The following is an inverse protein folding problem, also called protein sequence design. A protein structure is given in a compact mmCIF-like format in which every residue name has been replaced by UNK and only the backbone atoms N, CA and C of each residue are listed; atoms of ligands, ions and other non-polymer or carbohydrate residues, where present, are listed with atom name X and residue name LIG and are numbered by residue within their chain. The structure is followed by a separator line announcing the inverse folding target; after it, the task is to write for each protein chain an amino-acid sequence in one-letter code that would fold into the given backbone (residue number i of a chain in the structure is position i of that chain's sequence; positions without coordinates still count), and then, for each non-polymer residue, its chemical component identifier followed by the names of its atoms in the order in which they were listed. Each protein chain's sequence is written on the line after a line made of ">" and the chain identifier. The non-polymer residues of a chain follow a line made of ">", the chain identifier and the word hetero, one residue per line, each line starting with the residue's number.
data_IF_328570838984
#
_entry.id   IF_328570838984
#
_cell.length_a   1.000
_cell.length_b   1.000
_cell.length_c   1.000
_cell.angle_alpha   90.00
_cell.angle_beta   90.00
_cell.angle_gamma   90.00
#
_symmetry.space_group_name_H-M   'P 1'
#
loop_
_entity.id
_entity.type
_entity.pdbx_description
1 polymer ?
#
# COMPACT_ATOMS: atom_id res chain seq x y z
N UNK A 1 -4.31 -51.18 40.16
CA UNK A 1 -4.91 -49.27 40.05
C UNK A 1 -3.97 -48.97 39.60
N UNK A 2 -4.01 -48.57 38.08
CA UNK A 2 -3.21 -48.36 36.74
C UNK A 2 -3.31 -46.93 37.08
N UNK A 3 -1.66 -45.96 37.23
CA UNK A 3 -1.26 -44.92 37.27
C UNK A 3 -1.34 -44.13 36.26
N UNK A 4 -2.84 -43.65 35.85
CA UNK A 4 -2.59 -42.74 34.56
C UNK A 4 -1.49 -41.54 34.70
N UNK A 5 -0.15 -41.65 33.73
CA UNK A 5 0.98 -41.07 33.84
C UNK A 5 0.86 -39.88 32.52
N UNK A 6 0.84 -38.76 32.66
CA UNK A 6 0.49 -38.16 31.67
C UNK A 6 1.56 -37.85 30.77
N UNK A 7 2.96 -38.15 30.72
CA UNK A 7 3.92 -37.82 30.81
C UNK A 7 4.77 -38.63 29.26
N UNK A 8 3.61 -39.85 29.51
CA UNK A 8 4.09 -41.11 28.27
C UNK A 8 3.47 -40.74 27.16
N UNK A 9 2.07 -39.60 26.91
CA UNK A 9 1.46 -39.78 25.73
C UNK A 9 2.16 -38.99 24.87
N UNK A 10 2.93 -38.83 23.61
CA UNK A 10 3.21 -38.72 23.11
C UNK A 10 4.67 -38.59 22.05
N UNK A 11 5.39 -39.68 22.12
CA UNK A 11 6.28 -39.71 21.09
C UNK A 11 5.53 -39.36 19.73
N UNK A 12 4.96 -38.85 19.51
CA UNK A 12 4.17 -39.16 17.58
C UNK A 12 4.86 -37.51 17.12
N UNK A 13 5.47 -37.96 16.27
CA UNK A 13 5.70 -36.94 15.74
C UNK A 13 5.80 -35.49 15.21
N UNK A 14 5.85 -34.63 16.34
CA UNK A 14 5.59 -33.40 16.31
C UNK A 14 6.34 -32.52 14.97
N UNK A 15 7.66 -33.36 14.83
CA UNK A 15 7.92 -32.34 13.36
C UNK A 15 7.70 -32.03 12.58
N UNK A 16 6.80 -32.69 11.61
CA UNK A 16 6.31 -32.41 10.41
C UNK A 16 5.13 -31.03 10.34
N UNK A 17 4.34 -31.41 11.34
CA UNK A 17 3.46 -30.41 11.89
C UNK A 17 4.42 -28.93 11.97
N UNK A 18 5.20 -28.75 12.56
CA UNK A 18 5.87 -27.65 13.10
C UNK A 18 7.09 -27.07 11.32
N UNK A 19 7.05 -27.95 10.62
CA UNK A 19 7.73 -27.24 9.67
C UNK A 19 6.88 -26.96 8.37
N UNK A 20 5.56 -26.99 8.56
CA UNK A 20 4.07 -26.95 7.60
C UNK A 20 4.21 -25.43 7.95
N UNK A 21 3.49 -25.42 9.29
CA UNK A 21 2.60 -24.26 9.87
C UNK A 21 3.93 -23.42 10.09
N UNK A 22 5.33 -23.40 10.27
CA UNK A 22 6.26 -22.40 10.07
C UNK A 22 6.36 -21.96 8.94
N UNK A 23 6.30 -22.63 7.56
CA UNK A 23 6.57 -22.40 5.96
C UNK A 23 5.16 -22.05 5.74
N UNK A 24 3.93 -21.74 6.43
CA UNK A 24 2.73 -21.68 5.25
C UNK A 24 2.85 -19.95 6.94
N UNK A 25 3.42 -19.85 7.45
CA UNK A 25 3.69 -18.69 8.34
C UNK A 25 4.59 -17.28 7.71
N UNK A 26 6.13 -17.93 7.21
CA UNK A 26 6.96 -17.56 6.69
C UNK A 26 6.33 -17.14 5.00
N UNK A 27 5.64 -17.37 4.94
CA UNK A 27 4.41 -17.53 3.46
C UNK A 27 3.54 -16.28 3.53
N UNK A 28 3.14 -16.66 4.42
CA UNK A 28 2.12 -15.29 4.95
C UNK A 28 2.10 -14.06 5.47
N UNK A 29 3.49 -13.49 6.16
CA UNK A 29 4.48 -12.18 6.46
C UNK A 29 5.06 -12.30 5.03
N UNK A 30 5.84 -12.46 4.43
CA UNK A 30 6.10 -11.92 3.05
C UNK A 30 5.09 -11.10 2.38
N UNK A 31 4.00 -11.84 2.30
CA UNK A 31 2.25 -11.70 1.54
C UNK A 31 2.08 -10.60 2.62
N UNK A 32 1.95 -10.58 3.58
CA UNK A 32 1.58 -9.08 4.63
C UNK A 32 2.63 -7.82 4.18
N UNK A 33 3.99 -7.85 3.41
CA UNK A 33 4.88 -7.24 3.47
C UNK A 33 5.00 -6.78 2.35
N UNK A 34 4.72 -7.59 1.16
CA UNK A 34 3.88 -7.12 -0.31
C UNK A 34 3.18 -6.47 -0.37
N UNK A 35 2.06 -6.82 0.85
CA UNK A 35 0.88 -5.90 0.36
C UNK A 35 0.77 -4.15 0.78
N UNK A 36 1.90 -4.60 2.18
CA UNK A 36 2.38 -3.13 2.98
C UNK A 36 2.94 -2.25 1.74
N UNK A 37 4.03 -2.77 1.21
CA UNK A 37 4.48 -1.95 -0.08
C UNK A 37 3.74 -1.83 -1.34
N UNK A 38 2.90 -2.45 -1.65
CA UNK A 38 1.71 -1.84 -2.70
C UNK A 38 0.96 -1.17 -2.30
N UNK A 39 0.48 -0.72 -1.40
CA UNK A 39 -0.73 -0.16 -0.54
C UNK A 39 0.35 0.85 -0.68
N UNK A 40 1.56 1.58 -0.02
CA UNK A 40 2.31 2.30 0.25
C UNK A 40 2.74 2.93 -1.25
N UNK A 41 2.92 2.19 -2.65
CA UNK A 41 3.24 2.26 -3.80
C UNK A 41 2.11 3.21 -4.40
N UNK A 42 1.01 2.62 -4.21
CA UNK A 42 -0.67 3.17 -4.81
C UNK A 42 -1.05 4.54 -4.03
N UNK A 43 -0.83 4.38 -3.18
CA UNK A 43 -1.18 5.91 -2.53
C UNK A 43 -0.21 6.91 -2.79
N UNK A 44 1.09 6.91 -3.32
CA UNK A 44 2.25 7.40 -3.80
C UNK A 44 1.83 8.13 -5.29
N UNK A 45 1.37 7.05 -5.73
CA UNK A 45 0.91 7.54 -6.97
C UNK A 45 -0.20 8.15 -6.98
N UNK A 46 -1.41 8.13 -7.00
CA UNK A 46 -2.57 8.60 -7.13
C UNK A 46 -2.58 9.81 -5.92
N UNK A 47 -1.46 10.49 -5.15
CA UNK A 47 -0.82 11.54 -4.99
C UNK A 47 0.00 12.03 -5.96
N UNK A 48 0.60 11.65 -6.75
CA UNK A 48 1.13 12.16 -7.79
C UNK A 48 0.50 12.23 -9.19
N UNK A 49 -0.85 11.61 -9.25
CA UNK A 49 -1.67 12.10 -10.23
C UNK A 49 -2.22 12.68 -10.18
N UNK A 50 -3.03 13.12 -8.66
CA UNK A 50 -4.02 14.73 -8.42
C UNK A 50 -3.16 15.42 -9.05
N UNK A 51 -1.48 15.29 -8.30
CA UNK A 51 -0.84 16.76 -8.87
C UNK A 51 -0.54 16.73 -9.96
N UNK A 52 -0.54 15.61 -11.31
CA UNK A 52 -0.44 16.24 -12.51
C UNK A 52 -1.67 16.70 -13.61
N UNK A 53 -2.84 16.21 -12.35
CA UNK A 53 -4.33 16.89 -13.24
C UNK A 53 -4.10 18.02 -12.91
N UNK A 54 -3.95 18.68 -11.61
CA UNK A 54 -3.44 20.17 -11.54
C UNK A 54 -2.68 20.85 -12.21
N UNK A 55 -1.51 20.10 -12.52
CA UNK A 55 -0.55 20.49 -13.79
C UNK A 55 -1.03 20.83 -15.60
N UNK A 56 -2.12 19.52 -15.67
CA UNK A 56 -2.65 19.75 -16.82
C UNK A 56 -3.80 20.84 -17.02
N UNK A 57 -4.36 20.98 -15.57
CA UNK A 57 -5.58 22.07 -15.95
C UNK A 57 -4.75 23.31 -15.68
N UNK A 58 -4.14 23.62 -15.63
CA UNK A 58 -3.12 25.22 -14.85
C UNK A 58 -2.77 25.14 -16.72
N UNK A 59 -1.54 24.25 -17.52
CA UNK A 59 -1.25 23.94 -19.07
C UNK A 59 -2.38 24.46 -19.42
N UNK A 60 -3.67 23.88 -19.51
CA UNK A 60 -4.94 23.83 -20.57
C UNK A 60 -5.20 25.65 -20.61
N UNK A 61 -5.38 26.20 -19.08
CA UNK A 61 -6.06 27.25 -18.98
C UNK A 61 -5.21 28.52 -19.48
N UNK A 62 -3.60 27.96 -19.28
CA UNK A 62 -2.52 29.18 -19.84
C UNK A 62 -2.92 29.03 -21.26
N UNK A 63 -2.71 27.92 -21.89
CA UNK A 63 -3.02 27.83 -23.62
C UNK A 63 -4.17 28.72 -23.54
N UNK A 64 -5.65 28.12 -23.24
CA UNK A 64 -6.41 28.72 -23.51
C UNK A 64 -6.71 30.77 -23.60
N UNK A 65 -5.56 30.59 -22.50
CA UNK A 65 -5.60 32.51 -22.03
C UNK A 65 -4.83 33.06 -23.65
N UNK A 66 -3.64 32.32 -23.70
CA UNK A 66 -2.52 32.59 -24.90
C UNK A 66 -3.08 32.83 -26.32
N UNK A 67 -3.91 31.75 -26.58
CA UNK A 67 -5.01 31.87 -27.23
C UNK A 67 -5.98 32.43 -27.77
N UNK A 68 -7.12 33.22 -26.34
CA UNK A 68 -7.88 34.40 -26.36
C UNK A 68 -6.97 35.86 -26.60
N UNK A 69 -5.48 35.26 -26.18
CA UNK A 69 -4.94 37.07 -26.21
C UNK A 69 -4.17 36.89 -27.27
N UNK A 70 -4.17 36.23 -28.89
CA UNK A 70 -3.46 35.95 -29.52
C UNK A 70 -3.61 37.62 -30.72
N UNK A 71 -2.58 38.24 -31.01
CA UNK A 71 -2.70 39.64 -32.17
C UNK A 71 -3.94 39.19 -33.03
N UNK A 72 -3.62 38.10 -33.36
CA UNK A 72 -4.92 37.35 -34.83
C UNK A 72 -6.07 37.92 -34.20
N UNK A 73 -6.50 37.14 -33.32
CA UNK A 73 -7.67 37.16 -32.63
C UNK A 73 -8.23 38.44 -32.33
N UNK A 74 -7.70 39.45 -31.76
CA UNK A 74 -7.49 40.49 -31.12
C UNK A 74 -7.63 41.84 -32.35
N UNK A 75 -6.99 41.83 -33.47
CA UNK A 75 -6.65 42.84 -34.54
C UNK A 75 -7.93 42.32 -35.51
N UNK A 76 -8.69 41.35 -35.83
CA UNK A 76 -9.83 41.30 -36.70
C UNK A 76 -10.99 41.85 -36.08
N UNK A 77 -11.04 41.56 -34.81
CA UNK A 77 -12.16 41.86 -33.67
C UNK A 77 -12.04 43.57 -34.18
N UNK A 78 -11.11 44.08 -33.84
CA UNK A 78 -10.79 45.57 -34.08
C UNK A 78 -11.39 46.67 -35.06
N UNK A 79 -10.71 45.25 -36.32
CA UNK A 79 -11.14 46.28 -37.77
C UNK A 79 -12.79 46.33 -38.32
N UNK A 80 -13.52 45.51 -37.40
CA UNK A 80 -14.85 44.72 -38.03
C UNK A 80 -15.19 43.87 -39.10
N UNK A 81 -14.12 43.59 -39.73
CA UNK A 81 -13.87 42.44 -40.72
C UNK A 81 -13.64 41.31 -39.92
N UNK A 82 -15.10 41.14 -39.14
CA UNK A 82 -15.33 39.72 -38.93
C UNK A 82 -15.50 38.46 -39.68
N UNK A 83 -14.19 37.63 -40.32
CA UNK A 83 -14.31 36.38 -40.89
C UNK A 83 -14.79 35.60 -40.67
N UNK A 84 -15.69 34.60 -41.61
CA UNK A 84 -15.76 33.02 -40.96
C UNK A 84 -15.08 32.83 -40.14
N UNK A 85 -13.56 32.88 -40.82
CA UNK A 85 -12.37 32.25 -39.48
C UNK A 85 -12.47 32.94 -38.55
N UNK A 86 -12.31 34.34 -38.40
CA UNK A 86 -12.08 34.36 -37.08
C UNK A 86 -13.47 34.19 -36.02
N UNK A 87 -14.86 34.32 -36.03
CA UNK A 87 -15.88 33.46 -35.52
C UNK A 87 -15.69 31.75 -35.66
N UNK A 88 -15.41 30.97 -36.38
CA UNK A 88 -14.72 29.73 -36.17
C UNK A 88 -14.29 29.72 -34.99
N UNK A 89 -12.79 30.08 -35.13
CA UNK A 89 -12.06 30.28 -34.05
C UNK A 89 -12.36 30.39 -32.68
N UNK A 90 -12.93 31.85 -32.46
CA UNK A 90 -13.24 31.87 -31.16
C UNK A 90 -14.48 31.11 -30.39
N UNK A 91 -15.21 30.86 -31.30
CA UNK A 91 -16.37 29.56 -30.97
C UNK A 91 -15.09 28.18 -30.33
N UNK A 92 -14.26 27.42 -31.41
CA UNK A 92 -13.43 26.77 -30.60
C UNK A 92 -12.73 26.88 -29.46
N UNK A 93 -12.67 28.50 -29.43
CA UNK A 93 -11.80 28.57 -27.94
C UNK A 93 -13.04 28.48 -26.93
N UNK A 94 -14.31 29.27 -27.17
CA UNK A 94 -14.84 28.95 -26.30
C UNK A 94 -15.44 27.63 -25.62
N UNK A 95 -16.13 27.09 -26.73
CA UNK A 95 -16.60 25.61 -26.69
C UNK A 95 -14.79 24.44 -25.62
N UNK A 96 -13.51 25.05 -26.52
CA UNK A 96 -12.89 23.90 -25.72
C UNK A 96 -12.55 24.31 -23.65
N UNK A 97 -13.01 25.76 -23.78
CA UNK A 97 -12.61 26.42 -22.08
C UNK A 97 -13.84 25.47 -21.54
N UNK A 98 -15.06 25.76 -21.89
CA UNK A 98 -16.21 24.66 -21.62
C UNK A 98 -16.03 23.32 -21.22
N UNK A 99 -15.18 22.61 -22.57
CA UNK A 99 -14.48 21.30 -22.03
C UNK A 99 -13.75 21.02 -20.77
N UNK A 100 -12.45 21.76 -20.70
CA UNK A 100 -11.60 22.36 -19.44
C UNK A 100 -12.32 22.58 -18.32
N UNK A 101 -13.09 23.23 -18.34
CA UNK A 101 -13.92 23.67 -16.90
C UNK A 101 -14.72 22.03 -16.98
N UNK A 102 -15.18 21.55 -17.95
CA UNK A 102 -16.35 20.36 -17.53
C UNK A 102 -15.07 19.28 -17.30
N UNK A 103 -13.95 19.38 -17.34
CA UNK A 103 -12.54 18.42 -17.06
C UNK A 103 -12.39 18.19 -16.19
N UNK A 104 -12.14 20.01 -15.56
CA UNK A 104 -11.88 20.29 -14.40
C UNK A 104 -12.30 19.90 -13.11
N UNK A 105 -13.87 19.71 -13.41
CA UNK A 105 -15.04 19.47 -12.21
C UNK A 105 -14.62 18.15 -12.21
N UNK A 106 -14.80 17.20 -12.85
CA UNK A 106 -14.88 15.92 -12.82
C UNK A 106 -13.60 15.12 -12.47
N UNK A 107 -11.96 15.65 -12.60
CA UNK A 107 -11.17 15.71 -11.94
C UNK A 107 -11.23 15.81 -10.61
N UNK A 108 -12.19 17.26 -10.52
CA UNK A 108 -11.86 17.08 -8.79
C UNK A 108 -12.74 16.01 -8.21
N UNK A 109 -14.01 15.86 -8.74
CA UNK A 109 -14.92 14.90 -7.77
C UNK A 109 -13.86 13.44 -8.02
N UNK A 110 -13.56 13.38 -8.89
CA UNK A 110 -12.71 11.48 -8.96
C UNK A 110 -11.23 11.82 -8.11
N UNK A 111 -10.68 13.19 -7.70
CA UNK A 111 -10.01 12.96 -6.57
C UNK A 111 -10.05 13.20 -5.11
N UNK A 112 -11.48 13.25 -5.05
CA UNK A 112 -12.63 13.52 -3.71
C UNK A 112 -12.48 11.94 -3.51
N UNK A 113 -13.16 11.37 -4.33
CA UNK A 113 -13.33 10.26 -4.53
C UNK A 113 -12.42 9.31 -3.86
N UNK A 114 -11.74 9.41 -4.84
CA UNK A 114 -10.04 8.81 -4.56
C UNK A 114 -9.53 9.14 -3.14
N UNK A 115 -9.33 10.00 -2.71
CA UNK A 115 -8.55 10.48 -1.62
C UNK A 115 -9.32 9.52 -0.12
N UNK A 116 -11.09 9.83 -0.42
CA UNK A 116 -11.84 9.12 0.87
C UNK A 116 -11.51 7.70 0.55
N UNK A 117 -11.98 7.31 -0.68
CA UNK A 117 -12.04 5.62 -0.68
C UNK A 117 -10.75 4.91 -0.54
N UNK A 118 -9.86 5.54 -1.21
CA UNK A 118 -9.00 4.54 -1.34
C UNK A 118 -7.49 5.34 -0.27
N UNK A 119 -7.28 7.15 -0.59
CA UNK A 119 -6.07 7.22 0.23
C UNK A 119 -6.06 6.76 1.77
N UNK A 120 -7.54 7.48 2.52
CA UNK A 120 -7.58 7.12 3.73
C UNK A 120 -7.64 5.34 4.03
N UNK A 121 -8.06 4.84 3.20
CA UNK A 121 -8.88 3.66 3.55
C UNK A 121 -7.12 2.43 3.54
N UNK A 122 -6.26 2.74 2.49
CA UNK A 122 -4.83 2.25 2.45
C UNK A 122 -4.09 3.21 3.31
N UNK A 123 -4.37 4.76 3.98
CA UNK A 123 -3.49 4.88 5.66
C UNK A 123 -4.23 3.91 6.80
N UNK A 124 -5.49 3.56 7.31
CA UNK A 124 -5.83 3.25 7.80
C UNK A 124 -5.35 1.69 7.55
N UNK A 125 -5.03 0.85 6.83
CA UNK A 125 -4.67 -0.14 6.32
C UNK A 125 -2.95 -0.04 6.70
N UNK A 126 -2.51 0.56 6.21
CA UNK A 126 -0.97 0.73 6.94
C UNK A 126 -0.66 0.70 8.38
N UNK A 127 -1.80 1.75 9.08
CA UNK A 127 -1.59 1.38 10.19
C UNK A 127 -1.68 0.33 11.00
N UNK A 128 -2.63 -0.66 10.43
CA UNK A 128 -3.19 -2.18 10.55
C UNK A 128 -1.91 -2.97 10.64
N UNK A 129 -1.38 -3.03 9.40
CA UNK A 129 -0.20 -3.73 9.18
C UNK A 129 0.89 -3.65 9.79
N UNK A 130 0.92 -2.20 10.16
CA UNK A 130 2.23 -1.99 11.20
C UNK A 130 2.21 -2.76 12.53
N UNK A 131 0.71 -2.65 12.68
CA UNK A 131 0.59 -3.33 13.98
C UNK A 131 0.59 -4.76 13.94
N UNK A 132 0.29 -5.32 13.55
CA UNK A 132 0.78 -6.84 12.70
C UNK A 132 2.15 -7.55 12.63
N UNK A 133 2.90 -6.64 12.19
CA UNK A 133 3.86 -6.69 11.71
C UNK A 133 4.69 -6.15 13.04
N UNK A 134 3.98 -5.27 14.32
CA UNK A 134 4.88 -5.63 15.31
C UNK A 134 4.51 -6.74 16.15
N UNK A 135 3.40 -7.36 15.91
CA UNK A 135 3.13 -8.83 16.43
C UNK A 135 4.15 -9.73 16.64
N UNK A 136 4.40 -9.61 14.71
CA UNK A 136 5.17 -11.56 14.11
C UNK A 136 6.25 -10.78 14.97
N UNK A 137 7.07 -9.58 15.05
CA UNK A 137 7.88 -9.42 15.79
C UNK A 137 8.02 -9.68 17.20
N UNK A 138 6.91 -9.40 17.79
CA UNK A 138 7.31 -10.32 19.52
C UNK A 138 6.92 -11.68 19.22
N UNK A 139 6.32 -11.61 18.58
CA UNK A 139 6.31 -13.47 18.35
C UNK A 139 7.61 -14.54 18.31
N UNK A 140 8.13 -13.55 17.15
CA UNK A 140 9.48 -14.29 17.04
C UNK A 140 10.36 -14.41 18.27
N UNK A 141 10.62 -12.85 18.61
CA UNK A 141 11.22 -12.93 20.21
C UNK A 141 10.77 -14.02 21.08
N UNK A 142 9.87 -14.08 21.69
CA UNK A 142 9.60 -15.06 22.31
C UNK A 142 10.04 -16.57 21.50
N UNK A 143 9.59 -16.86 20.56
CA UNK A 143 9.97 -18.34 19.72
C UNK A 143 11.81 -18.27 20.27
N UNK A 144 12.13 -17.41 19.72
CA UNK A 144 13.78 -17.32 19.98
C UNK A 144 14.29 -17.40 21.54
N UNK A 145 13.19 -17.10 22.39
CA UNK A 145 13.53 -16.91 23.67
C UNK A 145 13.46 -18.43 24.31
N UNK A 146 12.05 -19.14 24.08
CA UNK A 146 11.73 -20.24 24.07
C UNK A 146 12.85 -21.68 23.22
N UNK A 147 13.30 -20.91 22.55
CA UNK A 147 14.20 -22.20 22.03
C UNK A 147 15.41 -22.16 22.96
N UNK A 148 15.95 -20.89 23.30
CA UNK A 148 17.08 -20.81 24.09
C UNK A 148 16.92 -21.48 25.19
N UNK A 149 16.04 -21.61 26.12
CA UNK A 149 15.44 -22.11 27.42
C UNK A 149 15.56 -23.68 26.91
N UNK A 150 14.80 -24.47 25.49
CA UNK A 150 14.60 -25.47 25.38
C UNK A 150 16.00 -26.60 25.41
N UNK A 151 17.40 -25.79 24.70
CA UNK A 151 18.41 -26.10 24.52
C UNK A 151 19.10 -25.83 26.16
N UNK A 152 18.49 -25.05 26.78
CA UNK A 152 19.17 -25.14 28.21
C UNK A 152 18.56 -26.21 28.94
N UNK A 153 17.63 -26.63 29.12
CA UNK A 153 16.85 -28.06 29.36
C UNK A 153 17.66 -29.62 28.93
N UNK A 154 17.80 -29.84 27.73
CA UNK A 154 18.42 -30.54 26.73
C UNK A 154 19.64 -30.83 27.42
N UNK A 155 20.17 -30.02 27.55
CA UNK A 155 22.06 -29.72 27.93
C UNK A 155 22.12 -30.21 29.29
N UNK A 156 20.87 -29.67 30.57
CA UNK A 156 20.73 -30.39 31.03
C UNK A 156 20.28 -31.38 31.42
N UNK A 157 19.39 -32.26 31.25
CA UNK A 157 19.00 -33.53 30.79
C UNK A 157 19.78 -34.60 30.75
N UNK A 158 20.90 -33.79 29.31
CA UNK A 158 22.00 -35.03 29.27
C UNK A 158 23.22 -34.96 30.41
N UNK A 159 23.04 -34.25 31.17
CA UNK A 159 24.01 -34.20 32.25
C UNK A 159 23.76 -34.71 33.05
N UNK A 160 22.35 -34.71 33.24
CA UNK A 160 21.83 -35.96 34.34
C UNK A 160 21.60 -36.95 33.99
N UNK A 161 21.42 -36.99 32.67
CA UNK A 161 21.12 -39.06 32.38
C UNK A 161 22.14 -39.82 32.23
N UNK A 162 23.87 -38.85 31.92
CA UNK A 162 25.35 -39.16 32.38
C UNK A 162 25.40 -39.67 33.25
N UNK A 163 25.02 -38.32 34.21
CA UNK A 163 25.34 -38.50 35.42
C UNK A 163 24.80 -39.81 35.88
N UNK A 164 23.59 -40.41 36.16
CA UNK A 164 22.81 -41.44 36.49
C UNK A 164 23.35 -42.66 35.99
N UNK A 165 23.93 -42.84 34.44
CA UNK A 165 25.09 -43.65 34.35
C UNK A 165 26.35 -44.55 34.92
N UNK A 166 27.11 -43.01 35.38
CA UNK A 166 28.29 -43.01 35.93
C UNK A 166 28.49 -43.35 37.36
N UNK A 167 27.05 -43.80 38.03
CA UNK A 167 27.00 -44.39 39.79
C UNK A 167 26.42 -45.53 40.03
N UNK A 168 26.28 -46.12 38.56
CA UNK A 168 26.21 -48.25 38.53
C UNK A 168 27.37 -48.83 38.41
#
# INVERSE_FOLDING_TARGET
>A
MSSWNPFTRNTTSRKSIGVIATRDYDRETRRLESLEESSKSLTRDLIKQDKSFDDFARGQLKLLHDLSGSAFINHYDQQQTSTTLTTNISQLINDWKATAQHISEQTSLLNEITSKTIIDSSKRLTLALANVTNAIKKREQSLNDYIKIQHKLDKMNEKLGSSIHQNV
#
